data_IF_333862252154
#
_entry.id   IF_333862252154
#
_cell.length_a   1.000
_cell.length_b   1.000
_cell.length_c   1.000
_cell.angle_alpha   90.00
_cell.angle_beta   90.00
_cell.angle_gamma   90.00
#
_symmetry.space_group_name_H-M   'P 1'
#
loop_
_entity.id
_entity.type
_entity.pdbx_description
1 polymer ?
#
# COMPACT_ATOMS: atom_id res chain seq x y z
N UNK A 1 -10.86 17.76 2.56
CA UNK A 1 -10.81 16.03 3.20
C UNK A 1 -10.20 15.52 2.61
N UNK A 2 -9.19 15.28 2.13
CA UNK A 2 -8.75 14.41 1.02
C UNK A 2 -9.21 13.17 1.39
N UNK A 3 -8.96 12.10 0.56
CA UNK A 3 -9.13 10.57 0.83
C UNK A 3 -7.97 10.42 1.30
N UNK A 4 -7.78 9.69 2.77
CA UNK A 4 -6.70 8.81 3.43
C UNK A 4 -6.39 7.16 3.07
N UNK A 5 -5.76 7.61 2.66
CA UNK A 5 -5.50 6.06 2.15
C UNK A 5 -4.07 5.19 2.93
N UNK A 6 -3.79 3.71 3.22
CA UNK A 6 -2.72 2.91 3.78
C UNK A 6 -2.77 2.09 2.50
N UNK A 7 -1.14 2.09 1.83
CA UNK A 7 -0.54 1.19 1.70
C UNK A 7 0.21 -0.09 2.08
N UNK A 8 -0.52 -1.33 2.12
CA UNK A 8 0.82 -2.69 2.43
C UNK A 8 1.45 -2.87 0.84
N UNK A 9 2.95 -2.94 0.76
CA UNK A 9 3.61 -3.10 -0.67
C UNK A 9 4.56 -3.60 0.20
N UNK A 10 4.42 -5.29 -1.00
CA UNK A 10 5.71 -5.87 -0.92
C UNK A 10 6.71 -5.58 -2.02
N UNK A 11 7.74 -5.49 -1.03
CA UNK A 11 8.80 -4.96 -1.50
C UNK A 11 10.38 -5.94 -2.14
N UNK A 12 10.05 -6.81 -2.00
CA UNK A 12 10.56 -8.42 -1.86
C UNK A 12 9.68 -9.41 -3.69
N UNK A 13 8.93 -8.89 -3.78
CA UNK A 13 7.89 -9.45 -5.16
C UNK A 13 8.95 -8.94 -6.41
N UNK A 14 9.05 -10.17 -7.18
CA UNK A 14 9.39 -9.70 -8.71
C UNK A 14 8.63 -9.15 -9.68
N UNK A 15 9.13 -8.32 -10.42
CA UNK A 15 7.81 -7.55 -11.23
C UNK A 15 7.14 -8.75 -12.04
N UNK A 16 7.58 -9.90 -12.29
CA UNK A 16 7.28 -10.95 -13.21
C UNK A 16 6.32 -12.13 -12.91
N UNK A 17 6.26 -11.84 -11.20
CA UNK A 17 5.62 -12.32 -10.23
C UNK A 17 4.46 -11.63 -9.52
N UNK A 18 4.47 -10.74 -9.65
CA UNK A 18 3.41 -9.66 -9.45
C UNK A 18 1.79 -10.12 -10.00
N UNK A 19 2.11 -9.87 -10.96
CA UNK A 19 0.37 -10.26 -11.24
C UNK A 19 -0.07 -11.41 -10.76
N UNK A 20 0.43 -12.55 -11.12
CA UNK A 20 0.31 -14.20 -10.08
C UNK A 20 -0.24 -14.18 -8.84
N UNK A 21 0.62 -13.39 -8.19
CA UNK A 21 0.53 -12.91 -6.62
C UNK A 21 -0.61 -12.03 -6.24
N UNK A 22 -0.95 -11.37 -7.13
CA UNK A 22 -2.24 -10.36 -7.37
C UNK A 22 -3.64 -11.30 -7.42
N UNK A 23 -3.88 -11.79 -8.28
CA UNK A 23 -4.67 -12.98 -8.44
C UNK A 23 -4.89 -13.62 -7.48
N UNK A 24 -3.71 -14.75 -6.57
CA UNK A 24 -4.00 -15.56 -6.08
C UNK A 24 -4.36 -14.59 -4.57
N UNK A 25 -3.90 -13.52 -3.97
CA UNK A 25 -4.52 -12.27 -3.64
C UNK A 25 -5.99 -11.91 -3.23
N UNK A 26 -6.33 -11.57 -4.63
CA UNK A 26 -7.67 -11.41 -4.60
C UNK A 26 -8.62 -12.79 -4.81
N UNK A 27 -8.29 -13.84 -4.71
CA UNK A 27 -9.02 -14.85 -4.72
C UNK A 27 -8.66 -15.02 -2.95
N UNK A 28 -7.82 -15.18 -2.43
CA UNK A 28 -7.85 -15.19 -1.08
C UNK A 28 -8.91 -14.52 0.02
N UNK A 29 -9.09 -12.98 -0.73
CA UNK A 29 -9.75 -11.94 0.21
C UNK A 29 -10.91 -12.12 -0.17
N UNK A 30 -11.35 -13.13 -1.60
CA UNK A 30 -12.46 -13.24 -1.90
C UNK A 30 -12.98 -14.95 -1.21
N UNK A 31 -12.45 -15.54 -0.78
CA UNK A 31 -12.50 -16.71 -0.43
C UNK A 31 -12.90 -16.48 1.16
N UNK A 32 -12.11 -15.52 1.93
CA UNK A 32 -11.89 -15.11 3.41
C UNK A 32 -13.32 -14.30 3.94
N UNK A 33 -14.01 -14.02 2.70
CA UNK A 33 -15.74 -13.01 2.81
C UNK A 33 -14.57 -11.50 3.14
N UNK A 34 -13.90 -11.43 2.54
CA UNK A 34 -13.36 -9.81 2.93
C UNK A 34 -14.19 -8.74 2.05
N UNK A 35 -14.21 -8.85 0.67
CA UNK A 35 -14.63 -8.35 -0.45
C UNK A 35 -15.57 -9.04 -1.46
N UNK A 36 -16.07 -7.88 -1.59
CA UNK A 36 -17.07 -8.73 -3.09
C UNK A 36 -16.42 -8.85 -4.02
N UNK A 37 -16.85 -9.86 -5.09
CA UNK A 37 -16.38 -10.27 -6.61
C UNK A 37 -16.15 -9.35 -7.20
N UNK A 38 -16.95 -7.96 -7.46
CA UNK A 38 -16.99 -6.82 -8.75
C UNK A 38 -15.99 -5.67 -8.32
N UNK A 39 -15.55 -5.37 -9.13
CA UNK A 39 -14.69 -4.03 -9.28
C UNK A 39 -15.87 -2.78 -8.91
N UNK A 40 -15.45 -1.76 -8.55
CA UNK A 40 -16.13 -0.48 -8.23
C UNK A 40 -15.24 0.56 -8.72
N UNK A 41 -15.58 1.39 -9.67
CA UNK A 41 -14.38 2.63 -10.08
C UNK A 41 -15.09 4.16 -10.04
N UNK A 42 -15.99 4.09 -8.63
CA UNK A 42 -16.75 5.44 -8.10
C UNK A 42 -16.05 6.31 -7.20
N UNK A 43 -14.25 5.42 -6.90
CA UNK A 43 -13.48 6.08 -5.48
C UNK A 43 -13.08 7.35 -6.39
N UNK A 44 -12.72 8.60 -6.06
CA UNK A 44 -12.14 9.30 -5.89
C UNK A 44 -10.75 8.78 -6.44
N UNK A 45 -10.43 9.46 -7.44
CA UNK A 45 -8.91 9.68 -8.54
C UNK A 45 -8.86 8.77 -9.40
N UNK A 46 -9.86 8.08 -10.02
CA UNK A 46 -10.59 6.88 -10.40
C UNK A 46 -9.34 5.91 -10.50
N UNK A 47 -9.22 4.93 -9.43
CA UNK A 47 -9.12 3.87 -8.97
C UNK A 47 -9.86 2.97 -8.73
N UNK A 48 -9.77 1.40 -9.60
CA UNK A 48 -10.24 0.36 -9.61
C UNK A 48 -10.14 0.09 -8.11
N UNK A 49 -11.28 -0.77 -7.22
CA UNK A 49 -10.98 -1.80 -6.11
C UNK A 49 -11.78 -2.56 -6.18
N UNK A 50 -11.96 -2.89 -4.95
CA UNK A 50 -13.00 -4.22 -4.46
C UNK A 50 -13.87 -3.59 -2.85
N UNK A 51 -15.27 -3.29 -3.26
CA UNK A 51 -15.68 -3.14 -2.21
C UNK A 51 -15.90 -3.89 -0.94
N UNK A 52 -15.51 -3.26 0.29
CA UNK A 52 -15.23 -4.72 1.66
C UNK A 52 -17.16 -6.10 1.66
N UNK A 53 -17.27 -6.67 2.24
CA UNK A 53 -18.71 -7.03 2.46
C UNK A 53 -18.76 -6.59 3.48
N UNK A 54 -20.21 -5.95 3.82
CA UNK A 54 -20.80 -5.23 5.03
C UNK A 54 -21.27 -6.03 5.88
N UNK A 55 -20.52 -7.68 6.27
CA UNK A 55 -21.34 -8.37 7.49
C UNK A 55 -18.59 -8.57 7.61
N UNK A 56 -18.40 -8.15 6.68
CA UNK A 56 -17.07 -8.28 7.60
C UNK A 56 -16.38 -6.71 8.24
N UNK A 57 -16.15 -7.42 9.78
CA UNK A 57 -15.49 -6.69 10.97
C UNK A 57 -13.97 -7.03 11.35
N UNK A 58 -13.52 -8.04 10.39
CA UNK A 58 -12.18 -8.60 10.96
C UNK A 58 -11.72 -7.27 10.85
N UNK A 59 -11.62 -5.93 10.91
CA UNK A 59 -10.99 -5.28 10.37
C UNK A 59 -11.05 -3.17 11.53
N UNK A 60 -11.78 -4.18 12.19
CA UNK A 60 -13.01 -2.77 12.94
C UNK A 60 -11.86 -2.34 14.28
N UNK A 61 -10.84 -3.22 14.24
CA UNK A 61 -9.73 -3.07 15.49
C UNK A 61 -8.82 -1.62 15.19
N UNK A 62 -8.90 -1.50 13.46
CA UNK A 62 -8.46 -0.17 13.23
C UNK A 62 -8.15 1.06 13.11
N UNK A 63 -9.56 1.17 14.24
CA UNK A 63 -10.36 2.53 14.28
C UNK A 63 -9.01 3.39 15.32
N UNK A 64 -9.03 4.73 15.36
CA UNK A 64 -8.37 5.89 15.69
C UNK A 64 -8.22 5.25 17.30
N UNK A 65 -7.48 5.62 18.15
CA UNK A 65 -6.83 5.08 19.66
C UNK A 65 -7.75 6.80 20.49
N UNK A 66 -7.59 8.01 19.35
CA UNK A 66 -7.93 9.25 20.00
C UNK A 66 -9.40 9.60 20.15
N UNK A 67 -9.97 8.46 19.29
CA UNK A 67 -11.32 8.24 19.51
C UNK A 67 -12.42 8.26 21.09
N UNK A 68 -11.06 8.17 22.20
CA UNK A 68 -11.78 7.59 23.55
C UNK A 68 -12.20 9.04 24.10
N UNK A 69 -11.92 10.20 23.58
CA UNK A 69 -12.32 11.55 23.72
C UNK A 69 -13.57 12.59 22.85
N UNK A 70 -14.07 11.60 22.26
CA UNK A 70 -15.41 11.96 21.65
C UNK A 70 -16.11 11.21 21.85
N UNK A 71 -17.35 11.71 22.90
CA UNK A 71 -18.63 11.22 23.90
C UNK A 71 -19.28 10.86 22.69
N UNK A 72 -19.48 9.73 22.98
CA UNK A 72 -20.53 8.86 22.42
C UNK A 72 -21.74 9.13 21.98
N UNK A 73 -22.04 10.34 21.12
CA UNK A 73 -23.14 10.95 20.49
C UNK A 73 -24.19 9.90 19.59
N UNK A 74 -24.66 9.24 20.93
CA UNK A 74 -25.92 7.83 20.30
C UNK A 74 -26.58 8.38 18.82
N UNK A 75 -26.14 7.85 17.51
CA UNK A 75 -27.31 7.68 16.63
C UNK A 75 -26.48 7.43 15.24
N UNK A 76 -25.10 6.35 15.34
CA UNK A 76 -24.57 5.67 13.80
C UNK A 76 -23.77 4.66 14.56
N UNK A 77 -24.31 3.20 14.41
CA UNK A 77 -23.47 1.94 14.87
C UNK A 77 -22.41 1.95 14.27
N UNK A 78 -21.25 1.13 14.63
CA UNK A 78 -20.24 1.03 14.24
C UNK A 78 -19.73 0.23 13.20
N UNK A 79 -19.30 1.42 12.09
CA UNK A 79 -19.00 0.79 10.58
C UNK A 79 -17.49 1.30 10.36
N UNK A 80 -16.58 -0.21 9.89
CA UNK A 80 -15.14 -0.19 9.50
C UNK A 80 -15.19 0.90 8.77
N UNK A 81 -14.18 2.04 9.20
CA UNK A 81 -13.98 2.85 8.31
C UNK A 81 -13.32 2.83 6.59
N UNK A 82 -13.49 1.47 6.73
CA UNK A 82 -12.19 1.36 5.54
C UNK A 82 -13.35 0.83 4.17
N UNK A 83 -13.40 1.74 2.79
CA UNK A 83 -14.75 1.45 2.46
C UNK A 83 -14.55 0.86 1.23
N UNK A 84 -13.16 0.44 0.73
CA UNK A 84 -12.61 -0.14 -0.61
C UNK A 84 -11.45 -0.91 0.08
N UNK A 85 -11.01 -2.22 -1.16
CA UNK A 85 -9.53 -2.32 -0.93
C UNK A 85 -9.20 -2.47 -2.70
N UNK A 86 -8.06 -1.46 -2.99
CA UNK A 86 -7.70 -1.73 -4.32
C UNK A 86 -6.26 -2.39 -3.91
N UNK A 87 -5.76 -3.88 -4.66
CA UNK A 87 -5.23 -4.65 -5.42
C UNK A 87 -4.18 -4.14 -6.45
N UNK A 88 -2.70 -3.54 -6.15
CA UNK A 88 -1.84 -2.69 -7.23
C UNK A 88 -1.04 -3.28 -7.75
N UNK A 89 -0.39 -3.33 -8.82
CA UNK A 89 0.31 -4.08 -9.42
C UNK A 89 1.23 -3.21 -10.75
N UNK A 90 2.20 -3.54 -10.77
CA UNK A 90 3.26 -2.20 -11.61
C UNK A 90 3.16 -2.88 -13.10
N UNK A 91 2.53 -1.87 -13.99
CA UNK A 91 2.52 -1.88 -15.12
C UNK A 91 1.03 -2.69 -15.36
N UNK A 92 0.79 -3.37 -14.53
CA UNK A 92 -1.34 -3.65 -14.50
C UNK A 92 -2.20 -2.65 -14.40
N UNK A 93 -3.36 -2.83 -14.89
CA UNK A 93 -4.45 -2.69 -14.07
C UNK A 93 -6.08 -3.44 -14.15
N UNK A 94 -6.70 -3.57 -13.24
CA UNK A 94 -8.20 -4.22 -12.94
C UNK A 94 -8.91 -4.00 -13.86
N UNK A 95 -9.72 -4.52 -14.80
CA UNK A 95 -10.71 -4.40 -15.56
C UNK A 95 -11.62 -5.43 -15.36
N UNK A 96 -13.41 -5.13 -15.75
CA UNK A 96 -14.69 -5.73 -15.32
C UNK A 96 -14.02 -6.55 -16.62
N UNK A 97 -14.28 -7.60 -16.94
CA UNK A 97 -13.91 -8.76 -18.00
C UNK A 97 -15.10 -9.23 -18.66
N UNK A 98 -15.35 -10.14 -19.56
CA UNK A 98 -16.51 -10.12 -20.67
C UNK A 98 -17.75 -10.53 -19.94
N UNK A 99 -16.96 -11.44 -18.89
CA UNK A 99 -18.06 -12.53 -17.88
C UNK A 99 -18.46 -11.99 -16.68
N UNK A 100 -18.29 -10.45 -16.42
CA UNK A 100 -18.14 -9.48 -15.27
C UNK A 100 -17.16 -9.73 -13.99
N UNK A 101 -16.10 -10.86 -14.46
CA UNK A 101 -15.11 -11.12 -13.55
C UNK A 101 -13.72 -9.94 -13.59
N UNK A 102 -13.41 -9.70 -12.46
CA UNK A 102 -12.27 -9.17 -12.60
C UNK A 102 -11.06 -9.78 -13.12
N UNK A 103 -10.59 -8.88 -14.30
CA UNK A 103 -9.40 -9.55 -15.13
C UNK A 103 -8.18 -8.29 -14.72
N UNK A 104 -7.01 -9.08 -15.04
CA UNK A 104 -5.56 -8.23 -14.59
C UNK A 104 -5.36 -7.68 -16.49
N UNK A 105 -5.11 -6.43 -16.66
CA UNK A 105 -4.67 -6.26 -18.26
C UNK A 105 -3.51 -5.48 -17.87
N UNK A 106 -2.20 -6.06 -18.79
CA UNK A 106 -1.22 -5.07 -19.27
C UNK A 106 -1.92 -3.43 -19.77
N UNK A 107 -1.43 -2.50 -18.31
CA UNK A 107 -1.71 -1.02 -18.43
C UNK A 107 -0.54 -0.41 -18.10
N UNK A 108 0.16 0.23 -18.65
CA UNK A 108 1.09 1.19 -17.94
C UNK A 108 0.06 2.64 -17.22
N UNK A 109 0.49 2.81 -15.97
CA UNK A 109 -0.37 3.70 -15.08
C UNK A 109 0.04 3.54 -13.48
N UNK A 110 0.24 2.45 -12.90
CA UNK A 110 0.87 1.96 -11.87
C UNK A 110 2.27 1.97 -12.14
N UNK A 111 3.21 2.54 -11.37
CA UNK A 111 4.36 2.54 -11.47
C UNK A 111 5.32 1.46 -10.28
N UNK A 112 4.45 1.24 -9.20
CA UNK A 112 4.71 0.63 -7.98
C UNK A 112 5.51 1.73 -7.22
N UNK A 113 5.05 3.12 -7.04
CA UNK A 113 5.75 3.62 -6.15
C UNK A 113 4.63 4.37 -5.55
N UNK A 114 4.70 3.88 -3.90
CA UNK A 114 3.39 4.30 -3.21
C UNK A 114 4.18 5.66 -2.23
N UNK A 115 4.00 6.78 -2.18
CA UNK A 115 4.48 7.80 -1.83
C UNK A 115 3.32 9.26 -1.58
N UNK A 116 3.63 9.18 0.37
CA UNK A 116 2.93 10.81 0.59
C UNK A 116 3.92 12.22 -0.50
N UNK A 117 2.77 12.69 -1.42
CA UNK A 117 3.24 13.39 -2.54
C UNK A 117 2.66 15.03 -1.94
N UNK A 118 2.30 15.41 -1.32
CA UNK A 118 2.18 16.57 -0.41
C UNK A 118 2.82 17.39 0.76
N UNK A 119 3.82 16.48 1.06
CA UNK A 119 4.73 16.78 2.24
C UNK A 119 6.22 16.41 1.98
N UNK A 120 6.32 16.11 0.59
CA UNK A 120 7.68 15.24 0.32
C UNK A 120 8.07 13.93 0.77
N UNK A 121 9.03 13.33 0.64
CA UNK A 121 9.00 11.76 1.68
C UNK A 121 10.66 11.83 1.77
N UNK A 122 10.86 10.99 2.72
CA UNK A 122 12.18 10.72 3.24
C UNK A 122 12.38 8.83 3.09
N UNK A 123 13.67 8.54 2.72
CA UNK A 123 13.62 6.98 2.49
C UNK A 123 15.38 6.78 3.21
N UNK A 124 15.30 5.66 4.05
CA UNK A 124 16.22 5.67 4.82
C UNK A 124 17.23 4.44 4.15
N UNK A 125 18.35 4.82 4.24
CA UNK A 125 19.22 3.36 3.98
C UNK A 125 19.53 2.49 4.63
N UNK A 126 18.82 0.90 4.33
CA UNK A 126 18.86 -0.60 4.99
C UNK A 126 20.13 -0.68 5.63
N UNK A 127 21.41 -0.36 5.24
CA UNK A 127 22.64 -0.57 6.06
C UNK A 127 23.16 0.29 7.51
N UNK A 128 22.78 1.37 7.31
CA UNK A 128 23.47 2.37 8.20
C UNK A 128 22.01 3.68 8.66
N UNK A 129 21.23 3.32 8.26
CA UNK A 129 19.95 4.04 8.26
C UNK A 129 19.55 5.36 7.88
N UNK A 130 21.12 6.43 7.38
CA UNK A 130 21.10 7.70 6.93
C UNK A 130 20.39 7.90 5.88
N UNK A 131 18.87 8.86 6.30
CA UNK A 131 17.72 9.39 5.41
C UNK A 131 18.25 10.41 4.38
N UNK A 132 18.30 10.24 3.27
CA UNK A 132 17.71 11.04 1.63
C UNK A 132 16.38 11.84 1.61
N UNK A 133 16.29 12.90 1.80
CA UNK A 133 15.00 13.50 1.72
C UNK A 133 14.64 14.36 0.16
N UNK A 134 13.70 13.64 -0.72
CA UNK A 134 13.26 14.37 -1.54
C UNK A 134 13.30 15.59 -1.72
N UNK A 135 14.23 16.38 -2.77
CA UNK A 135 14.53 18.08 -2.46
C UNK A 135 15.10 18.83 -1.77
N UNK A 136 15.86 17.67 -1.25
CA UNK A 136 17.44 18.31 -0.29
C UNK A 136 18.58 18.44 -1.09
N UNK A 137 19.37 19.03 -0.65
CA UNK A 137 21.11 18.94 -1.24
C UNK A 137 21.47 17.41 -1.09
N UNK A 138 21.38 16.75 -2.26
CA UNK A 138 22.36 15.43 -1.67
C UNK A 138 20.89 14.62 -2.42
N UNK A 139 19.70 15.33 -3.26
CA UNK A 139 18.67 14.08 -3.65
C UNK A 139 18.50 13.58 -4.91
N UNK A 140 20.08 14.02 -5.82
CA UNK A 140 20.20 13.95 -6.98
C UNK A 140 20.54 12.45 -7.07
N UNK A 141 20.72 11.38 -6.70
CA UNK A 141 21.07 10.25 -6.50
C UNK A 141 19.44 9.00 -6.24
N UNK A 142 18.27 10.08 -5.57
CA UNK A 142 17.43 9.75 -5.30
C UNK A 142 16.15 9.98 -6.66
N UNK A 143 16.99 11.37 -7.55
CA UNK A 143 15.72 11.29 -8.44
C UNK A 143 16.26 10.35 -9.97
N UNK A 144 17.59 10.16 -9.65
CA UNK A 144 17.96 9.27 -10.43
C UNK A 144 17.45 7.74 -10.56
N UNK A 145 17.70 7.35 -8.98
CA UNK A 145 17.09 5.87 -8.92
C UNK A 145 15.35 5.68 -9.03
N UNK A 146 14.37 6.98 -8.86
CA UNK A 146 13.03 7.07 -9.29
C UNK A 146 13.04 7.05 -10.58
N UNK A 147 13.46 7.68 -11.62
CA UNK A 147 13.44 7.86 -12.99
C UNK A 147 13.95 6.19 -13.59
N UNK A 148 14.98 5.56 -13.07
CA UNK A 148 15.78 4.51 -13.25
C UNK A 148 14.29 3.15 -13.16
N UNK A 149 13.72 3.34 -11.92
CA UNK A 149 12.66 2.77 -11.32
C UNK A 149 11.41 2.87 -12.63
N UNK A 150 10.72 3.72 -13.04
CA UNK A 150 9.89 4.20 -14.10
C UNK A 150 10.11 3.52 -15.29
N UNK A 151 11.35 3.57 -15.46
CA UNK A 151 11.71 2.94 -16.64
C UNK A 151 12.58 1.44 -16.65
N UNK A 152 13.03 0.65 -15.62
CA UNK A 152 12.86 -0.26 -15.57
C UNK A 152 13.44 -0.89 -14.00
N UNK A 153 12.32 -1.07 -13.39
CA UNK A 153 12.29 -1.28 -11.93
C UNK A 153 13.79 -1.96 -11.36
N UNK A 154 13.73 -3.02 -11.90
CA UNK A 154 15.01 -3.96 -11.34
C UNK A 154 16.38 -3.37 -11.55
N UNK A 155 16.45 -2.55 -12.46
CA UNK A 155 17.92 -1.81 -12.50
C UNK A 155 18.24 -0.68 -11.60
N UNK A 156 16.57 0.10 -10.78
CA UNK A 156 16.83 0.81 -9.76
C UNK A 156 17.99 0.67 -8.71
N UNK A 157 19.13 1.15 -8.47
CA UNK A 157 20.11 1.71 -7.73
C UNK A 157 19.76 2.69 -6.99
N UNK A 158 20.48 2.73 -5.41
CA UNK A 158 20.59 3.86 -4.97
C UNK A 158 21.67 3.80 -4.13
N UNK A 159 22.41 5.00 -3.99
CA UNK A 159 23.60 4.72 -3.58
C UNK A 159 23.60 5.82 -1.96
N UNK A 160 23.88 5.12 -1.14
CA UNK A 160 23.84 5.69 0.05
C UNK A 160 25.09 6.24 0.41
N UNK A 161 25.23 7.84 0.61
CA UNK A 161 25.99 9.01 0.65
C UNK A 161 27.13 9.17 1.93
N UNK A 162 26.43 7.90 3.06
CA UNK A 162 26.62 8.32 4.06
C UNK A 162 27.63 6.56 4.76
N UNK A 163 27.27 5.62 3.59
CA UNK A 163 27.94 4.41 3.92
C UNK A 163 28.29 3.66 2.64
N UNK A 164 28.44 4.58 1.47
CA UNK A 164 28.83 4.29 0.39
C UNK A 164 27.78 2.90 -0.39
N UNK A 165 26.72 1.82 0.17
CA UNK A 165 25.89 1.15 -0.67
C UNK A 165 25.61 1.57 -1.44
N UNK A 166 25.37 0.43 -2.60
CA UNK A 166 24.62 0.51 -3.73
C UNK A 166 23.48 -0.71 -3.35
N UNK A 167 22.38 -0.12 -3.56
CA UNK A 167 21.09 -0.74 -3.34
C UNK A 167 19.77 -0.80 -3.79
N UNK A 168 18.90 -2.02 -4.21
CA UNK A 168 18.06 -1.87 -5.14
C UNK A 168 17.16 -0.51 -4.52
N UNK A 169 16.28 0.39 -5.19
CA UNK A 169 15.29 1.59 -4.28
C UNK A 169 14.10 0.89 -3.56
N UNK A 170 13.77 -0.51 -4.12
CA UNK A 170 12.58 -1.22 -3.12
C UNK A 170 13.14 -1.44 -1.67
N UNK A 171 14.75 -1.60 -1.24
CA UNK A 171 15.06 -1.89 -0.25
C UNK A 171 15.52 -0.84 0.61
N UNK A 172 15.11 0.74 0.03
CA UNK A 172 14.93 1.65 0.89
C UNK A 172 13.59 1.74 1.58
N UNK A 173 13.14 2.41 2.47
CA UNK A 173 12.25 2.35 3.48
C UNK A 173 11.69 3.77 4.16
N UNK A 174 11.27 4.11 4.47
CA UNK A 174 10.74 6.06 5.29
C UNK A 174 10.71 4.95 6.16
N UNK A 175 11.28 5.62 7.45
CA UNK A 175 11.00 5.47 8.96
C UNK A 175 9.87 6.10 9.18
N UNK A 176 9.50 7.16 8.48
CA UNK A 176 8.15 7.44 8.87
C UNK A 176 6.93 6.67 7.50
N UNK A 177 7.76 6.05 7.50
CA UNK A 177 6.13 5.58 6.49
C UNK A 177 5.84 5.90 5.10
N UNK A 178 6.39 7.19 4.89
CA UNK A 178 6.11 8.26 4.10
C UNK A 178 6.60 7.59 2.13
N UNK A 179 7.01 6.42 2.07
CA UNK A 179 7.60 5.76 1.27
C UNK A 179 7.87 4.31 1.29
N UNK A 180 7.37 3.57 0.16
CA UNK A 180 7.82 2.99 -0.29
C UNK A 180 8.12 2.38 -2.14
N UNK A 181 8.82 1.55 -2.31
CA UNK A 181 8.71 1.37 -3.71
C UNK A 181 8.67 -0.77 -3.88
N UNK A 182 7.68 -1.23 -4.64
CA UNK A 182 7.33 -2.40 -4.84
C UNK A 182 6.62 -2.94 -5.88
N UNK A 183 6.43 -3.92 -6.05
CA UNK A 183 5.33 -4.67 -7.53
C UNK A 183 4.15 -5.06 -6.91
N UNK A 184 3.80 -5.49 -5.80
CA UNK A 184 2.25 -5.41 -5.69
C UNK A 184 1.89 -4.97 -3.96
N UNK A 185 0.92 -4.13 -3.84
CA UNK A 185 0.32 -3.81 -2.93
C UNK A 185 -0.82 -4.05 -2.44
N UNK A 186 -1.42 -3.54 -1.46
CA UNK A 186 -3.09 -3.72 -1.07
C UNK A 186 -2.81 -2.27 -0.50
N UNK A 187 -3.96 -1.32 -1.27
CA UNK A 187 -4.15 -0.06 -0.63
C UNK A 187 -5.80 -0.15 0.19
N UNK A 188 -6.01 0.19 1.18
CA UNK A 188 -6.86 0.37 1.72
C UNK A 188 -7.67 1.95 1.37
N UNK A 189 -8.88 2.10 0.86
CA UNK A 189 -9.57 3.37 1.39
C UNK A 189 -10.41 3.70 2.54
N UNK A 190 -10.05 5.25 2.81
CA UNK A 190 -11.11 5.57 3.75
C UNK A 190 -10.37 5.70 5.30
N UNK A 191 -11.18 6.09 6.34
CA UNK A 191 -10.76 7.19 7.36
C UNK A 191 -9.86 6.00 8.51
N UNK A 192 -9.07 6.56 8.84
CA UNK A 192 -8.72 5.72 10.22
C UNK A 192 -8.15 4.53 10.32
N UNK A 193 -6.82 4.98 9.71
CA UNK A 193 -5.83 3.57 9.08
C UNK A 193 -4.63 3.42 9.99
N UNK A 194 -4.41 4.50 11.30
CA UNK A 194 -3.82 4.28 11.98
C UNK A 194 -3.15 3.63 12.99
N UNK A 195 -4.33 2.70 13.00
CA UNK A 195 -4.40 1.25 14.09
C UNK A 195 -3.52 0.55 13.99
N UNK A 196 -2.73 0.23 12.33
CA UNK A 196 -1.77 -0.51 12.09
C UNK A 196 -0.59 -0.02 12.29
N UNK A 197 -0.18 1.29 12.81
CA UNK A 197 0.85 1.45 13.34
C UNK A 197 1.29 1.78 14.75
N UNK A 198 -0.32 2.53 15.69
CA UNK A 198 0.11 2.19 16.66
C UNK A 198 -0.02 0.81 17.95
N UNK A 199 -0.92 -0.43 16.70
CA UNK A 199 -1.59 -1.71 17.44
C UNK A 199 -1.00 -2.51 16.29
N UNK A 200 0.11 -3.12 15.99
CA UNK A 200 0.45 -3.61 14.89
C UNK A 200 0.49 -5.04 15.52
N UNK A 201 -0.16 -5.35 16.80
CA UNK A 201 -0.06 -6.58 17.65
C UNK A 201 -1.59 -6.84 17.67
N UNK A 202 -2.31 -5.47 17.45
CA UNK A 202 -3.77 -6.01 17.84
C UNK A 202 -4.03 -7.34 16.24
N UNK A 203 -5.33 -7.74 16.50
CA UNK A 203 -5.57 -8.93 15.87
C UNK A 203 -6.19 -8.74 13.86
N UNK A 204 -6.61 -7.40 14.11
CA UNK A 204 -7.17 -6.85 12.67
C UNK A 204 -5.40 -6.64 12.04
N UNK A 205 -4.66 -5.99 12.79
CA UNK A 205 -3.53 -5.74 12.03
C UNK A 205 -2.87 -7.14 11.73
N UNK A 206 -2.81 -8.40 12.47
CA UNK A 206 -2.49 -9.37 12.35
C UNK A 206 -2.80 -9.79 11.18
N UNK A 207 -4.03 -9.84 10.86
CA UNK A 207 -5.22 -10.74 10.13
C UNK A 207 -4.93 -9.86 8.89
N UNK A 208 -4.40 -8.55 8.30
CA UNK A 208 -5.06 -8.09 7.55
C UNK A 208 -3.21 -8.10 6.94
N UNK A 209 -2.05 -8.08 7.74
CA UNK A 209 -0.84 -8.82 7.21
C UNK A 209 -0.86 -10.01 6.78
N UNK A 210 -1.60 -11.14 7.91
CA UNK A 210 -1.63 -12.56 6.92
C UNK A 210 -2.42 -12.05 5.82
N UNK A 211 -3.61 -11.66 5.51
CA UNK A 211 -4.10 -12.02 4.40
C UNK A 211 -3.01 -11.39 3.41
N UNK A 212 -2.23 -10.28 3.02
CA UNK A 212 -1.25 -10.01 2.80
C UNK A 212 -0.28 -10.82 1.87
N UNK A 213 0.47 -11.07 3.24
CA UNK A 213 1.81 -11.88 3.32
C UNK A 213 1.14 -13.21 2.48
N UNK A 214 0.09 -13.70 2.85
CA UNK A 214 -0.43 -14.96 2.65
C UNK A 214 0.54 -16.12 3.44
N UNK A 215 1.64 -17.22 3.11
CA UNK A 215 2.20 -18.31 3.27
C UNK A 215 3.77 -18.00 3.28
N UNK A 216 3.91 -16.06 2.76
CA UNK A 216 5.63 -16.24 2.62
C UNK A 216 6.46 -15.29 3.38
N UNK A 217 5.35 -15.09 4.94
CA UNK A 217 5.89 -14.43 6.23
C UNK A 217 6.64 -13.06 6.16
N UNK A 218 6.60 -12.54 4.65
CA UNK A 218 7.27 -11.18 4.61
C UNK A 218 6.27 -10.08 5.33
N UNK A 219 6.99 -9.52 5.69
CA UNK A 219 6.11 -8.03 6.44
C UNK A 219 6.58 -6.66 5.46
N UNK A 220 5.14 -6.53 4.95
CA UNK A 220 4.92 -5.51 3.86
C UNK A 220 5.57 -4.11 4.59
N UNK A 221 5.66 -3.29 3.48
CA UNK A 221 6.14 -1.64 3.91
C UNK A 221 4.48 -0.97 4.34
N UNK A 222 4.70 -0.39 5.01
CA UNK A 222 3.58 0.81 5.51
C UNK A 222 3.93 1.95 4.30
N UNK A 223 3.01 2.13 3.72
CA UNK A 223 2.68 3.50 3.57
C UNK A 223 1.68 4.98 3.62
N UNK A 224 1.44 5.91 4.46
CA UNK A 224 0.64 6.42 5.07
C UNK A 224 0.58 7.51 3.93
N UNK A 225 -0.84 7.92 3.23
CA UNK A 225 -0.83 9.27 2.35
C UNK A 225 -2.19 9.91 2.93
N UNK A 226 -1.64 11.18 3.48
CA UNK A 226 -2.44 12.45 3.72
C UNK A 226 -2.74 12.78 1.84
N UNK A 227 -3.80 12.31 1.26
CA UNK A 227 -4.57 13.41 0.51
C UNK A 227 -5.43 14.60 0.93
#
# INVERSE_FOLDING_TARGET
MGDRNTSLVNTEISRAVAPKAALELYERLLDSGVILPELRDDLSLGGFAFPLRDDFRGLDDLEDWRSSEQAMDSHSPGHTCITAIEIGVTGYRWHIGLTGRPELTVQPGNNGLYMNFDGGFSVNCPFCRSAVKLGADGSEGLYEALNAWHQNPESSLLRCSSCNATVPLSTWQSENQEFAAGHLAITLWGGNLLGLLFRPSSASAKRLRGLFAGSSGIEPALVFCLV
#
